data_IF_309489606461
#
_entry.id   IF_309489606461
#
_cell.length_a   1.000
_cell.length_b   1.000
_cell.length_c   1.000
_cell.angle_alpha   90.00
_cell.angle_beta   90.00
_cell.angle_gamma   90.00
#
_symmetry.space_group_name_H-M   'P 1'
#
loop_
_entity.id
_entity.type
_entity.pdbx_description
1 polymer ?
#
# COMPACT_ATOMS: atom_id res chain seq x y z
N UNK A 1 -0.78 -8.92 -6.01
CA UNK A 1 -0.69 -7.63 -5.79
C UNK A 1 0.40 -7.92 -3.93
N UNK A 2 0.77 -7.12 -3.61
CA UNK A 2 0.93 -6.81 -2.08
C UNK A 2 0.42 -5.89 -1.08
N UNK A 3 0.03 -6.35 0.08
CA UNK A 3 -0.40 -5.36 1.09
C UNK A 3 0.76 -5.37 2.48
N UNK A 4 0.38 -3.87 2.98
CA UNK A 4 0.94 -3.85 4.27
C UNK A 4 0.66 -3.34 4.95
N UNK A 5 0.58 -3.40 6.43
CA UNK A 5 -0.63 -2.70 7.50
C UNK A 5 0.61 -2.59 8.64
N UNK A 6 0.08 -0.73 9.15
CA UNK A 6 0.62 -0.22 10.26
C UNK A 6 -0.72 -0.07 10.74
N UNK A 7 -0.41 -1.25 11.96
CA UNK A 7 -1.48 -2.00 13.13
C UNK A 7 -1.21 -0.65 14.21
N UNK A 8 -2.31 0.19 14.28
CA UNK A 8 -2.23 1.42 14.98
C UNK A 8 -3.18 0.84 16.45
N UNK A 9 -4.00 0.11 16.77
CA UNK A 9 -5.43 -0.23 18.03
C UNK A 9 -4.62 -0.54 19.09
N UNK A 10 -3.30 -0.98 18.91
CA UNK A 10 -2.28 -0.87 20.21
C UNK A 10 -1.78 -0.07 20.97
N UNK A 11 -2.02 1.15 20.01
CA UNK A 11 -1.10 2.02 20.30
C UNK A 11 -1.94 3.82 21.44
N UNK A 12 -3.69 3.26 21.24
CA UNK A 12 -4.13 4.42 22.24
C UNK A 12 -5.82 3.75 21.42
N UNK A 13 -6.56 3.74 22.73
CA UNK A 13 -8.26 3.61 22.62
C UNK A 13 -8.89 4.77 21.41
N UNK A 14 -8.12 5.67 20.63
CA UNK A 14 -8.71 6.90 19.90
C UNK A 14 -8.35 6.38 18.79
N UNK A 15 -7.05 5.55 18.19
CA UNK A 15 -6.42 5.01 16.89
C UNK A 15 -7.73 3.50 16.14
N UNK A 16 -8.67 3.85 15.84
CA UNK A 16 -9.73 3.09 15.14
C UNK A 16 -8.63 2.51 13.87
N UNK A 17 -8.18 1.46 13.87
CA UNK A 17 -7.90 0.94 12.98
C UNK A 17 -6.16 0.77 12.58
N UNK A 18 -5.79 1.42 11.08
CA UNK A 18 -4.66 1.72 10.90
C UNK A 18 -4.75 2.64 9.75
N UNK A 19 -3.43 1.93 9.00
CA UNK A 19 -3.06 2.54 7.62
C UNK A 19 -2.31 1.31 6.86
N UNK A 20 -2.77 0.99 5.72
CA UNK A 20 -2.91 -0.23 4.57
C UNK A 20 -2.17 0.34 3.57
N UNK A 21 -1.06 -0.22 3.10
CA UNK A 21 -0.25 0.03 1.83
C UNK A 21 -0.82 -0.99 0.93
N UNK A 22 -1.03 -0.53 -0.44
CA UNK A 22 -1.14 -1.35 -1.69
C UNK A 22 -0.03 -1.07 -2.46
N UNK A 23 0.20 -2.33 -2.61
CA UNK A 23 1.44 -1.95 -4.16
C UNK A 23 1.03 -3.33 -5.23
N UNK A 24 1.09 -2.81 -6.48
CA UNK A 24 0.46 -4.23 -7.45
C UNK A 24 1.48 -4.37 -8.66
N UNK A 25 0.87 -4.76 -9.78
CA UNK A 25 1.00 -4.58 -10.83
C UNK A 25 1.30 -3.92 -11.91
N UNK A 26 1.76 -3.01 -12.57
CA UNK A 26 1.95 -2.19 -13.49
C UNK A 26 0.72 -2.56 -14.75
N UNK A 27 0.58 -3.64 -15.02
CA UNK A 27 -0.55 -4.21 -15.65
C UNK A 27 -0.96 -5.88 -15.04
N UNK A 28 -2.25 -5.42 -14.30
CA UNK A 28 -3.16 -6.16 -13.36
C UNK A 28 -4.07 -6.67 -14.32
N UNK A 29 -4.10 -8.11 -14.11
CA UNK A 29 -5.36 -9.00 -14.47
C UNK A 29 -6.58 -8.86 -13.85
N UNK A 30 -7.49 -9.30 -14.49
CA UNK A 30 -9.31 -9.09 -14.21
C UNK A 30 -9.35 -9.32 -12.49
N UNK A 31 -8.39 -10.94 -12.19
CA UNK A 31 -8.89 -10.90 -10.98
C UNK A 31 -8.08 -10.42 -9.83
N UNK A 32 -6.41 -10.00 -9.99
CA UNK A 32 -5.79 -8.45 -9.15
C UNK A 32 -6.48 -7.61 -9.23
N UNK A 33 -7.57 -7.05 -10.27
CA UNK A 33 -8.39 -5.77 -9.65
C UNK A 33 -9.09 -6.25 -9.01
N UNK A 34 -9.94 -7.36 -8.87
CA UNK A 34 -11.09 -7.78 -8.36
C UNK A 34 -10.64 -7.77 -6.57
N UNK A 35 -8.91 -8.90 -6.59
CA UNK A 35 -8.54 -9.06 -5.06
C UNK A 35 -8.36 -8.04 -4.48
N UNK A 36 -8.26 -6.32 -5.55
CA UNK A 36 -7.68 -4.84 -4.79
C UNK A 36 -8.92 -4.62 -4.17
N UNK A 37 -10.28 -4.68 -5.00
CA UNK A 37 -11.48 -3.82 -4.85
C UNK A 37 -11.65 -4.72 -3.12
N UNK A 38 -11.50 -5.85 -3.35
CA UNK A 38 -12.15 -6.43 -2.61
C UNK A 38 -11.45 -6.69 -0.98
N UNK A 39 -9.75 -6.36 -0.70
CA UNK A 39 -9.24 -6.43 0.35
C UNK A 39 -9.23 -4.92 0.48
N UNK A 40 -9.24 -4.16 -0.57
CA UNK A 40 -8.88 -2.19 -0.20
C UNK A 40 -10.57 -2.24 0.89
N UNK A 41 -11.50 -2.81 0.50
CA UNK A 41 -13.19 -2.66 0.56
C UNK A 41 -13.18 -3.08 2.13
N UNK A 42 -12.51 -4.52 2.42
CA UNK A 42 -12.45 -4.92 3.69
C UNK A 42 -11.89 -4.38 4.88
N UNK A 43 -10.54 -3.53 4.57
CA UNK A 43 -10.42 -2.77 5.72
C UNK A 43 -10.49 -1.09 5.41
N UNK A 44 -10.83 -0.85 4.65
CA UNK A 44 -11.96 0.48 4.62
C UNK A 44 -13.05 0.34 4.84
N UNK A 45 -14.01 -0.70 5.33
CA UNK A 45 -15.24 -0.71 6.21
C UNK A 45 -14.59 -0.82 7.64
N UNK A 46 -13.45 -1.43 7.79
CA UNK A 46 -12.92 -1.57 9.48
C UNK A 46 -12.57 -0.26 9.76
N UNK A 47 -12.31 0.49 9.60
CA UNK A 47 -11.77 2.40 9.52
C UNK A 47 -10.60 1.99 9.27
N UNK A 48 -10.29 1.80 8.33
CA UNK A 48 -8.58 1.71 7.71
C UNK A 48 -8.29 2.63 6.88
N UNK A 49 -6.79 3.52 7.00
CA UNK A 49 -6.38 4.47 5.94
C UNK A 49 -5.93 3.54 4.94
N UNK A 50 -6.14 4.17 3.81
CA UNK A 50 -5.34 3.48 2.56
C UNK A 50 -4.13 4.41 1.97
N UNK A 51 -3.28 3.26 1.74
CA UNK A 51 -2.52 4.31 0.92
C UNK A 51 -1.75 3.56 -0.40
N UNK A 52 -1.71 4.24 -1.08
CA UNK A 52 -1.04 3.75 -2.92
C UNK A 52 -0.41 4.66 -3.35
N UNK A 53 0.52 3.80 -4.86
CA UNK A 53 0.76 5.32 -5.76
C UNK A 53 -0.12 5.26 -6.75
N UNK A 54 -1.16 6.83 -6.99
CA UNK A 54 -2.78 6.81 -7.79
C UNK A 54 -2.13 6.66 -9.22
N UNK A 55 -0.50 6.26 -9.84
CA UNK A 55 0.29 6.42 -11.14
C UNK A 55 0.00 5.21 -11.37
N UNK A 56 -0.39 4.42 -10.62
CA UNK A 56 -0.05 2.71 -10.98
C UNK A 56 -1.52 2.21 -10.80
N UNK A 57 -2.23 1.18 -12.01
CA UNK A 57 -3.61 0.70 -12.05
C UNK A 57 -4.06 0.64 -10.84
N UNK A 58 -3.58 -0.37 -9.96
CA UNK A 58 -3.69 -1.10 -8.70
C UNK A 58 -3.94 0.09 -8.06
N UNK A 59 -2.92 0.82 -7.71
CA UNK A 59 -3.09 1.87 -6.69
C UNK A 59 -3.97 3.13 -7.28
N UNK A 60 -4.65 3.26 -8.23
CA UNK A 60 -5.67 4.03 -9.14
C UNK A 60 -7.09 3.04 -8.27
N UNK A 61 -7.51 1.75 -8.37
CA UNK A 61 -8.02 1.37 -8.33
C UNK A 61 -7.98 1.90 -6.27
N UNK A 62 -7.22 1.25 -5.34
CA UNK A 62 -7.41 1.37 -4.25
C UNK A 62 -7.61 2.92 -3.74
N UNK A 63 -7.49 3.64 -4.70
CA UNK A 63 -7.76 5.39 -4.33
C UNK A 63 -9.13 5.74 -4.37
N UNK A 64 -9.56 5.01 -5.68
CA UNK A 64 -11.06 5.41 -5.81
C UNK A 64 -11.95 4.38 -4.68
N UNK A 65 -11.47 2.90 -4.52
CA UNK A 65 -12.36 2.47 -3.51
C UNK A 65 -12.44 3.13 -2.49
N UNK A 66 -11.09 3.77 -1.54
CA UNK A 66 -10.73 4.38 -0.88
C UNK A 66 -11.65 5.72 -0.60
N UNK A 67 -11.73 6.59 -1.41
CA UNK A 67 -12.65 7.56 -1.78
C UNK A 67 -14.33 7.43 -1.61
N UNK A 68 -14.77 5.83 -2.35
CA UNK A 68 -15.73 5.33 -2.23
C UNK A 68 -16.04 4.98 -1.01
N UNK A 69 -15.33 4.81 0.09
CA UNK A 69 -15.66 4.15 1.54
C UNK A 69 -15.60 5.70 1.77
N UNK A 70 -15.56 6.94 1.69
CA UNK A 70 -14.97 7.76 2.25
C UNK A 70 -13.63 7.63 3.62
N UNK A 71 -12.72 7.15 3.54
CA UNK A 71 -11.63 6.91 4.51
C UNK A 71 -10.81 7.62 4.07
N UNK A 72 -9.60 8.01 4.82
CA UNK A 72 -8.47 8.72 4.42
C UNK A 72 -7.20 8.19 3.48
N UNK A 73 -7.05 8.52 2.19
CA UNK A 73 -6.52 8.27 1.34
C UNK A 73 -4.60 8.51 1.50
N UNK A 74 -3.81 8.10 1.06
CA UNK A 74 -2.20 8.92 1.07
C UNK A 74 -1.93 8.20 0.05
N UNK A 75 -1.26 9.48 -0.51
CA UNK A 75 -0.46 9.20 -2.04
C UNK A 75 1.25 8.79 -1.78
N UNK A 76 1.85 7.58 -2.28
CA UNK A 76 2.98 7.30 -1.97
C UNK A 76 3.89 8.44 -2.90
N UNK A 77 3.50 8.80 -3.84
CA UNK A 77 4.16 9.80 -5.16
C UNK A 77 4.37 10.81 -4.10
N UNK A 78 3.10 11.64 -3.58
CA UNK A 78 3.84 12.91 -2.72
C UNK A 78 4.29 12.35 -1.02
N UNK A 79 4.57 11.21 -0.73
CA UNK A 79 5.53 10.88 0.40
C UNK A 79 6.91 10.74 -0.25
N UNK A 80 7.27 10.32 -1.32
CA UNK A 80 8.83 10.54 -1.96
C UNK A 80 9.16 12.47 -2.60
N UNK A 81 8.12 12.77 -2.49
CA UNK A 81 8.73 14.04 -3.01
C UNK A 81 8.72 14.79 -2.20
N UNK A 82 8.83 14.65 -0.75
CA UNK A 82 8.49 15.20 0.23
C UNK A 82 9.23 15.01 1.74
N UNK A 83 9.51 13.39 1.69
CA UNK A 83 9.74 12.56 2.89
C UNK A 83 11.16 12.04 2.64
N UNK A 84 12.25 12.98 1.89
CA UNK A 84 13.54 12.47 1.74
C UNK A 84 14.06 10.58 1.12
N UNK A 85 15.11 10.58 0.84
CA UNK A 85 15.32 8.97 0.21
C UNK A 85 14.44 7.93 0.34
N UNK A 86 14.09 7.32 -1.04
CA UNK A 86 13.30 6.41 -1.13
C UNK A 86 14.23 5.17 -0.85
N UNK A 87 14.16 4.07 0.23
CA UNK A 87 14.69 3.23 0.56
C UNK A 87 13.82 2.13 -0.18
N UNK A 88 14.47 2.00 -1.62
CA UNK A 88 13.94 0.44 -2.67
C UNK A 88 14.43 -0.30 -1.59
N UNK A 89 14.32 -1.63 -2.40
CA UNK A 89 14.26 -2.91 -2.49
C UNK A 89 16.05 -3.14 -2.47
N UNK A 90 16.94 -3.32 -1.36
CA UNK A 90 18.28 -3.63 -1.94
C UNK A 90 18.16 -5.12 -2.62
N UNK A 91 18.37 -4.46 -4.32
CA UNK A 91 18.84 -5.95 -4.76
C UNK A 91 20.25 -5.93 -4.61
N UNK A 92 20.54 -7.14 -3.03
CA UNK A 92 21.38 -8.00 -2.66
C UNK A 92 21.84 -8.56 -4.02
N UNK A 93 23.03 -8.20 -5.11
CA UNK A 93 23.98 -8.99 -5.38
C UNK A 93 24.76 -9.66 -5.16
N UNK A 94 23.98 -10.80 -5.30
CA UNK A 94 25.36 -12.44 -4.40
C UNK A 94 26.44 -11.57 -5.53
N UNK A 95 27.25 -11.18 -4.97
CA UNK A 95 29.15 -11.34 -5.18
C UNK A 95 29.42 -12.87 -4.29
N UNK A 96 28.81 -13.29 -4.55
CA UNK A 96 29.98 -14.82 -3.87
C UNK A 96 31.39 -14.84 -4.55
N UNK A 97 32.05 -13.81 -3.66
CA UNK A 97 33.35 -13.86 -4.05
C UNK A 97 33.69 -15.12 -3.19
N UNK A 98 33.98 -15.96 -4.00
CA UNK A 98 35.26 -17.26 -3.31
C UNK A 98 35.97 -16.77 -3.21
N UNK A 99 36.85 -17.24 -1.56
CA UNK A 99 38.10 -16.85 -1.13
C UNK A 99 38.27 -18.64 -0.89
N UNK A 100 38.77 -19.58 -1.17
CA UNK A 100 39.03 -20.42 -0.62
C UNK A 100 39.92 -21.43 -1.96
#
# INVERSE_FOLDING_TARGET
MRVFAIDTRNMGPELQGGLIGVVGSINPSAEEKRECVETVSGYALDGWAIAADPRTPVGRLAALTAETACVPFVAFDRVAQRGGPVVGPTTLSAATRELS
#
